data_IF_251750383917
#
_entry.id   IF_251750383917
#
_cell.length_a   1.000
_cell.length_b   1.000
_cell.length_c   1.000
_cell.angle_alpha   90.00
_cell.angle_beta   90.00
_cell.angle_gamma   90.00
#
_symmetry.space_group_name_H-M   'P 1'
#
loop_
_entity.id
_entity.type
_entity.pdbx_description
1 polymer ?
#
# COMPACT_ATOMS: atom_id res chain seq x y z
N UNK A 1 19.17 -11.53 -19.71
CA UNK A 1 19.19 -10.82 -18.37
C UNK A 1 18.22 -9.58 -18.91
N UNK A 2 16.53 -9.58 -18.75
CA UNK A 2 15.73 -8.87 -18.75
C UNK A 2 15.18 -7.93 -17.37
N UNK A 3 16.14 -7.07 -17.24
CA UNK A 3 15.36 -5.90 -16.21
C UNK A 3 13.92 -6.04 -16.60
N UNK A 4 13.14 -6.53 -15.62
CA UNK A 4 11.72 -6.08 -15.78
C UNK A 4 11.81 -4.43 -14.76
N UNK A 5 11.25 -3.47 -15.92
CA UNK A 5 10.93 -2.31 -15.74
C UNK A 5 9.23 -2.46 -14.84
N UNK A 6 9.18 -3.29 -13.73
CA UNK A 6 8.28 -2.55 -13.23
C UNK A 6 7.44 -1.35 -12.98
N UNK A 7 7.31 -0.78 -14.19
CA UNK A 7 6.49 0.65 -13.64
C UNK A 7 5.20 0.75 -12.76
N UNK A 8 5.51 1.14 -11.32
CA UNK A 8 4.34 1.08 -10.78
C UNK A 8 3.36 1.61 -10.90
N UNK A 9 2.36 0.23 -11.16
CA UNK A 9 0.60 1.24 -11.42
C UNK A 9 -0.12 1.81 -10.12
N UNK A 10 -0.52 2.72 -10.67
CA UNK A 10 -1.60 3.59 -9.53
C UNK A 10 -2.73 4.14 -10.40
N UNK A 11 -3.92 3.06 -9.90
CA UNK A 11 -5.15 3.21 -9.84
C UNK A 11 -5.82 4.20 -9.03
N UNK A 12 -6.02 5.07 -9.74
CA UNK A 12 -7.67 6.16 -9.00
C UNK A 12 -8.51 5.18 -9.74
N UNK A 13 -9.90 5.61 -8.44
CA UNK A 13 -11.52 5.55 -8.48
C UNK A 13 -12.13 6.09 -7.50
N UNK A 14 -13.21 6.60 -8.15
CA UNK A 14 -14.41 7.56 -7.58
C UNK A 14 -15.24 7.22 -7.56
N UNK A 15 -15.73 5.97 -6.38
CA UNK A 15 -17.32 5.19 -6.28
C UNK A 15 -17.99 6.48 -5.39
N UNK A 16 -19.53 6.28 -5.81
CA UNK A 16 -20.81 6.86 -5.45
C UNK A 16 -21.41 6.14 -4.62
N UNK A 17 -22.01 6.16 -3.17
CA UNK A 17 -22.41 6.04 -2.64
C UNK A 17 -23.57 6.47 -2.00
N UNK A 18 -25.42 5.90 -2.38
CA UNK A 18 -26.14 6.86 -1.36
C UNK A 18 -26.67 6.14 -0.28
N UNK A 19 -26.29 6.92 1.07
CA UNK A 19 -26.95 6.43 2.42
C UNK A 19 -28.60 6.37 2.44
N UNK A 20 -29.23 5.66 3.62
CA UNK A 20 -30.20 5.35 3.69
C UNK A 20 -31.04 7.12 3.87
N UNK A 21 -30.36 7.77 4.31
CA UNK A 21 -30.73 9.03 4.64
C UNK A 21 -30.88 10.17 2.99
N UNK A 22 -30.56 9.36 1.96
CA UNK A 22 -30.48 10.15 0.84
C UNK A 22 -29.36 10.97 0.20
N UNK A 23 -28.67 10.94 1.08
CA UNK A 23 -27.18 12.05 1.02
C UNK A 23 -26.32 10.69 0.38
N UNK A 24 -25.36 11.53 -1.22
CA UNK A 24 -25.19 11.06 -1.56
C UNK A 24 -23.38 11.64 -1.46
N UNK A 25 -22.38 10.35 -0.98
CA UNK A 25 -21.18 10.70 -1.27
C UNK A 25 -20.18 10.10 -1.72
N UNK A 26 -18.79 10.69 -2.46
CA UNK A 26 -18.16 10.74 -3.01
C UNK A 26 -16.91 9.51 -2.22
N UNK A 27 -16.73 8.40 -2.73
CA UNK A 27 -15.34 8.06 -1.84
C UNK A 27 -14.16 7.55 -3.16
N UNK A 28 -13.01 8.88 -2.91
CA UNK A 28 -12.35 8.52 -3.74
C UNK A 28 -11.13 7.56 -3.00
N UNK A 29 -10.77 6.43 -4.05
CA UNK A 29 -9.61 5.81 -3.65
C UNK A 29 -8.48 5.84 -4.27
N UNK A 30 -7.02 5.50 -4.01
CA UNK A 30 -5.90 5.43 -4.71
C UNK A 30 -5.45 4.27 -4.62
N UNK A 31 -4.68 3.07 -5.39
CA UNK A 31 -4.08 1.99 -5.34
C UNK A 31 -2.53 1.75 -6.10
N UNK A 32 -1.64 2.22 -5.22
CA UNK A 32 -0.38 1.66 -5.26
C UNK A 32 0.10 0.83 -5.83
N UNK A 33 0.47 0.06 -7.08
CA UNK A 33 0.76 -2.25 -7.01
C UNK A 33 2.39 -1.98 -7.90
N UNK A 34 3.34 -2.05 -6.77
CA UNK A 34 5.01 -2.35 -7.37
C UNK A 34 4.92 -3.92 -7.72
N UNK A 35 5.63 -4.39 -8.40
CA UNK A 35 6.08 -5.56 -8.60
C UNK A 35 4.89 -6.26 -8.66
N UNK A 36 3.64 -6.01 -8.61
CA UNK A 36 2.45 -7.00 -8.85
C UNK A 36 2.32 -7.10 -7.23
N UNK A 37 2.49 -6.54 -5.75
CA UNK A 37 1.78 -6.13 -4.61
C UNK A 37 1.64 -5.04 -4.81
N UNK A 38 0.00 -4.69 -3.50
CA UNK A 38 -0.16 -3.62 -3.49
C UNK A 38 0.32 -2.67 -2.28
N UNK A 39 1.30 -2.04 -2.67
CA UNK A 39 2.36 -0.85 -1.78
C UNK A 39 1.51 -0.12 -0.66
N UNK A 40 0.58 0.98 -1.51
CA UNK A 40 -0.41 1.71 -0.96
C UNK A 40 -1.62 1.51 -1.33
N UNK A 41 -2.51 1.88 -0.56
CA UNK A 41 -4.41 1.51 -0.58
C UNK A 41 -4.78 2.84 0.63
N UNK A 42 -5.07 3.74 -0.43
CA UNK A 42 -5.83 5.42 0.38
C UNK A 42 -6.90 5.01 0.09
N UNK A 43 -7.97 5.62 0.69
CA UNK A 43 -9.42 6.05 0.55
C UNK A 43 -10.20 6.98 1.34
N UNK A 44 -10.71 7.65 0.70
CA UNK A 44 -10.93 9.47 1.56
C UNK A 44 -12.76 9.67 1.01
N UNK A 45 -13.53 9.97 1.72
CA UNK A 45 -15.07 10.10 1.60
C UNK A 45 -15.18 11.38 1.68
N UNK A 46 -15.72 12.16 0.49
CA UNK A 46 -16.35 13.73 0.35
C UNK A 46 -17.88 13.45 -0.08
N UNK A 47 -18.32 14.83 0.06
CA UNK A 47 -19.86 14.87 0.11
C UNK A 47 -20.10 15.75 -1.63
N UNK A 48 -19.08 16.04 -2.26
CA UNK A 48 -19.11 16.84 -3.68
C UNK A 48 -18.00 15.77 -4.26
N UNK A 49 -18.77 15.54 -5.50
CA UNK A 49 -17.53 14.62 -6.39
C UNK A 49 -16.45 15.74 -7.12
N UNK A 50 -15.89 17.01 -6.85
CA UNK A 50 -15.35 17.61 -7.31
C UNK A 50 -14.04 17.79 -6.24
N UNK A 51 -14.54 17.31 -5.15
CA UNK A 51 -13.77 17.50 -3.86
C UNK A 51 -12.72 16.05 -4.20
N UNK A 52 -13.65 14.88 -4.54
CA UNK A 52 -12.56 13.60 -4.59
C UNK A 52 -12.05 13.63 -5.35
N UNK A 53 -12.65 14.19 -6.94
CA UNK A 53 -11.18 14.74 -7.60
C UNK A 53 -10.05 15.13 -7.70
N UNK A 54 -10.14 16.31 -7.04
CA UNK A 54 -9.09 17.27 -6.91
C UNK A 54 -8.20 16.39 -5.81
N UNK A 55 -8.49 15.93 -4.89
CA UNK A 55 -7.87 15.21 -3.95
C UNK A 55 -7.33 13.99 -4.18
N UNK A 56 -8.22 13.14 -5.28
CA UNK A 56 -7.18 12.04 -5.85
C UNK A 56 -6.05 12.65 -6.96
N UNK A 57 -6.32 13.75 -7.82
CA UNK A 57 -4.95 13.98 -8.64
C UNK A 57 -4.00 15.20 -7.59
N UNK A 58 -4.01 15.58 -6.48
CA UNK A 58 -3.55 16.08 -5.75
C UNK A 58 -2.15 15.27 -4.96
N UNK A 59 -3.04 14.08 -4.66
CA UNK A 59 -2.75 12.52 -4.39
C UNK A 59 -1.63 11.99 -5.00
N UNK A 60 -1.82 11.67 -6.06
CA UNK A 60 -1.45 11.02 -7.46
C UNK A 60 -0.59 11.82 -7.51
N UNK A 61 0.01 13.22 -7.84
CA UNK A 61 0.91 14.17 -7.84
C UNK A 61 1.93 13.84 -6.52
N UNK A 62 1.86 13.80 -5.42
CA UNK A 62 2.63 13.45 -4.37
C UNK A 62 3.09 12.17 -4.33
N UNK A 63 2.18 10.88 -4.58
CA UNK A 63 3.42 9.57 -5.10
C UNK A 63 4.19 9.83 -6.10
N UNK A 64 3.78 10.27 -6.94
CA UNK A 64 4.43 10.61 -8.53
C UNK A 64 5.74 11.15 -7.71
N UNK A 65 5.84 12.92 -7.27
CA UNK A 65 7.04 12.98 -6.41
C UNK A 65 7.59 12.54 -5.81
N UNK A 66 7.54 11.47 -4.77
CA UNK A 66 8.00 10.54 -3.97
C UNK A 66 8.73 9.53 -4.38
N UNK A 67 7.91 8.69 -5.67
CA UNK A 67 8.15 8.05 -7.09
C UNK A 67 9.62 8.79 -7.43
N UNK A 68 9.68 9.22 -8.04
CA UNK A 68 10.69 10.12 -8.63
C UNK A 68 12.07 10.51 -7.72
N UNK A 69 11.76 10.62 -6.61
CA UNK A 69 12.46 11.19 -5.38
C UNK A 69 13.44 9.69 -5.36
N UNK A 70 12.91 8.30 -5.63
CA UNK A 70 13.91 6.99 -5.34
C UNK A 70 13.35 6.97 -4.12
N UNK A 71 12.69 7.16 -2.90
CA UNK A 71 11.94 6.91 -1.85
C UNK A 71 11.00 6.11 -2.04
N UNK A 72 10.95 5.02 -0.93
CA UNK A 72 9.60 3.85 -1.13
C UNK A 72 8.97 4.96 -0.77
N UNK A 73 7.59 4.59 -1.22
CA UNK A 73 6.40 5.41 -1.03
C UNK A 73 5.62 4.65 0.19
N UNK A 74 6.29 5.64 1.38
CA UNK A 74 5.58 4.37 2.62
C UNK A 74 4.19 4.07 2.80
N UNK A 75 3.70 3.31 2.65
CA UNK A 75 2.28 2.40 2.44
C UNK A 75 2.01 1.60 3.39
N UNK A 76 1.09 0.56 2.98
CA UNK A 76 0.86 -0.70 3.77
C UNK A 76 1.46 -1.60 3.82
N UNK A 77 2.49 -1.39 5.07
CA UNK A 77 3.93 -2.45 5.42
C UNK A 77 2.64 -3.99 5.81
N UNK A 78 3.22 -5.19 5.02
CA UNK A 78 2.69 -6.18 4.90
C UNK A 78 3.20 -6.74 6.02
N UNK A 79 2.44 -7.69 6.93
CA UNK A 79 2.97 -8.62 8.36
C UNK A 79 4.36 -9.05 7.95
N UNK A 80 4.28 -9.76 6.67
CA UNK A 80 5.27 -10.74 6.20
C UNK A 80 6.55 -9.78 5.98
N UNK A 81 6.50 -8.66 4.91
CA UNK A 81 7.56 -7.86 4.98
C UNK A 81 8.30 -7.35 6.80
N UNK A 82 7.28 -6.78 7.88
CA UNK A 82 7.61 -6.72 8.63
C UNK A 82 8.54 -8.00 9.66
N UNK A 83 7.99 -9.22 9.18
CA UNK A 83 8.94 -10.36 9.64
C UNK A 83 9.65 -10.88 8.89
N UNK A 84 10.32 -10.70 7.73
CA UNK A 84 11.14 -10.46 6.88
C UNK A 84 12.16 -9.75 7.53
N UNK A 85 11.61 -8.10 7.84
CA UNK A 85 12.93 -7.26 8.38
C UNK A 85 13.55 -7.62 9.86
N UNK A 86 12.44 -8.10 10.41
CA UNK A 86 13.07 -9.16 11.87
C UNK A 86 14.05 -10.03 11.75
N UNK A 87 13.33 -11.23 11.00
CA UNK A 87 14.39 -11.99 10.86
C UNK A 87 15.65 -11.57 10.17
N UNK A 88 15.74 -10.63 9.56
CA UNK A 88 17.03 -9.88 8.47
C UNK A 88 17.54 -9.28 9.80
N UNK A 89 17.24 -9.01 10.64
CA UNK A 89 17.84 -7.38 11.76
C UNK A 89 18.89 -8.47 12.77
N UNK A 90 18.27 -9.65 13.38
CA UNK A 90 18.30 -10.58 14.34
C UNK A 90 19.03 -11.67 13.73
N UNK A 91 19.13 -11.72 12.11
CA UNK A 91 20.49 -12.53 11.81
C UNK A 91 21.56 -12.25 11.86
N UNK A 92 22.41 -12.95 12.97
CA UNK A 92 23.82 -13.35 13.53
C UNK A 92 23.75 -11.81 15.01
N UNK A 93 22.91 -11.50 15.12
CA UNK A 93 22.85 -11.12 16.80
C UNK A 93 22.49 -12.05 17.51
N UNK A 94 21.70 -13.30 17.09
CA UNK A 94 20.78 -13.61 18.48
C UNK A 94 21.19 -15.01 17.53
N UNK A 95 21.27 -16.40 18.41
CA UNK A 95 20.98 -17.73 17.64
C UNK A 95 19.55 -18.35 18.30
N UNK A 96 18.98 -18.92 17.12
CA UNK A 96 17.33 -18.74 16.99
C UNK A 96 16.97 -20.68 17.11
N UNK A 97 16.17 -20.69 17.87
CA UNK A 97 15.63 -22.20 18.36
C UNK A 97 14.62 -22.55 16.90
N UNK A 98 14.72 -23.84 16.38
CA UNK A 98 13.75 -24.21 15.71
C UNK A 98 11.95 -23.78 15.63
N UNK A 99 12.17 -24.01 16.95
CA UNK A 99 9.94 -23.44 17.64
C UNK A 99 10.08 -21.95 16.51
N UNK A 100 10.88 -20.84 17.11
CA UNK A 100 10.99 -19.73 16.65
C UNK A 100 10.57 -19.46 14.91
N UNK A 101 11.49 -20.12 14.53
CA UNK A 101 11.96 -20.44 13.11
C UNK A 101 10.29 -21.12 12.21
N UNK A 102 10.07 -22.04 12.91
CA UNK A 102 8.64 -22.59 12.22
C UNK A 102 7.16 -21.38 12.73
N UNK A 103 7.29 -21.29 13.65
CA UNK A 103 6.17 -19.92 13.70
C UNK A 103 6.06 -18.96 13.12
N UNK A 104 7.30 -18.08 12.72
CA UNK A 104 7.25 -17.15 12.36
C UNK A 104 7.21 -17.27 10.87
N UNK A 105 7.82 -18.57 10.20
CA UNK A 105 7.40 -19.20 9.08
C UNK A 105 5.60 -19.57 8.41
N UNK A 106 4.94 -19.82 9.71
CA UNK A 106 3.68 -20.11 9.52
C UNK A 106 2.91 -18.81 9.66
N UNK A 107 3.28 -17.55 10.13
CA UNK A 107 2.75 -16.54 10.58
C UNK A 107 2.99 -16.04 8.73
N UNK A 108 4.36 -16.05 8.14
CA UNK A 108 4.43 -15.41 6.66
C UNK A 108 3.72 -16.04 5.63
N UNK A 109 3.22 -17.48 5.84
CA UNK A 109 2.23 -18.11 4.99
C UNK A 109 0.61 -17.79 4.70
N UNK A 110 -0.13 -17.31 6.28
CA UNK A 110 -1.19 -16.90 6.54
C UNK A 110 -1.34 -15.42 5.96
#
# INVERSE_FOLDING_TARGET
>A
MVRHEFHGALIGTIAQRRNADGVILFRAQIRLKEGGELTLSESKTFTRRALAQEWQRRRAAEIEEVQATGLPVHGLVTLKQILQDYVSDAKGIVAWGRSKTADITCLQKA
#
